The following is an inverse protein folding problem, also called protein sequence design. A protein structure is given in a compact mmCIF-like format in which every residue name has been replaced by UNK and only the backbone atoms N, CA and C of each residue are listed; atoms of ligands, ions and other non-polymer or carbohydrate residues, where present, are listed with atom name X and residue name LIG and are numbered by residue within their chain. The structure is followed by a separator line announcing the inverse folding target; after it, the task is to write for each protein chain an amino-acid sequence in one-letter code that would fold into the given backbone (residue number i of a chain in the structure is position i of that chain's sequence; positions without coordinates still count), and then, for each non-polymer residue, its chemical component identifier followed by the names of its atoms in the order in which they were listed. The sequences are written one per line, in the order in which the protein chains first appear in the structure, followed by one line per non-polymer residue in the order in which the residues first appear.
data_IF_751555270165
#
_entry.id   IF_751555270165
#
_cell.length_a   1.000
_cell.length_b   1.000
_cell.length_c   1.000
_cell.angle_alpha   90.00
_cell.angle_beta   90.00
_cell.angle_gamma   90.00
#
_symmetry.space_group_name_H-M   'P 1'
#
loop_
_entity.id
_entity.type
_entity.pdbx_description
1 polymer ?
#
# COMPACT_ATOMS: atom_id res chain seq x y z
N UNK A 1 11.86 -0.35 -21.16
CA UNK A 1 12.34 0.75 -21.79
C UNK A 1 13.29 1.58 -21.16
N UNK A 2 14.12 1.92 -21.80
CA UNK A 2 15.60 2.57 -21.37
C UNK A 2 16.25 3.25 -22.22
N UNK A 3 15.15 4.35 -22.72
CA UNK A 3 15.39 6.01 -23.18
C UNK A 3 14.17 6.91 -22.84
N UNK A 4 14.96 7.88 -22.46
CA UNK A 4 14.09 8.92 -21.69
C UNK A 4 12.85 9.42 -21.99
N UNK A 5 12.35 9.07 -23.09
CA UNK A 5 10.96 9.66 -24.17
C UNK A 5 10.41 8.57 -23.57
N UNK A 6 8.51 8.85 -23.79
CA UNK A 6 7.24 8.37 -23.75
C UNK A 6 6.71 6.83 -23.91
N UNK A 7 6.57 6.24 -23.80
CA UNK A 7 5.74 4.76 -24.10
C UNK A 7 4.30 5.41 -23.82
N UNK A 8 3.26 5.47 -24.94
CA UNK A 8 1.52 5.46 -24.65
C UNK A 8 1.41 3.85 -24.89
N UNK A 9 0.91 3.45 -24.64
CA UNK A 9 0.18 1.44 -24.38
C UNK A 9 -1.47 2.18 -24.83
N UNK A 10 -1.76 2.39 -25.74
CA UNK A 10 -3.52 2.73 -26.17
C UNK A 10 -4.06 1.49 -26.97
N UNK A 11 -3.70 0.39 -26.44
CA UNK A 11 -4.59 -0.84 -26.78
C UNK A 11 -4.73 -1.75 -25.45
N UNK A 12 -5.72 -2.22 -25.72
CA UNK A 12 -5.89 -3.58 -24.79
C UNK A 12 -5.76 -5.07 -25.36
N UNK A 13 -5.32 -6.10 -24.58
CA UNK A 13 -5.41 -7.28 -24.84
C UNK A 13 -4.09 -7.74 -25.15
N UNK A 14 -2.86 -6.56 -24.77
CA UNK A 14 -1.28 -6.88 -25.10
C UNK A 14 -0.90 -8.63 -24.80
N UNK A 15 -0.13 -8.79 -24.97
CA UNK A 15 0.57 -10.11 -25.11
C UNK A 15 2.06 -9.66 -25.15
N UNK A 16 2.43 -10.03 -23.11
CA UNK A 16 4.12 -9.68 -23.17
C UNK A 16 4.25 -10.37 -22.10
N UNK A 17 5.39 -10.52 -21.85
CA UNK A 17 6.10 -11.33 -20.62
C UNK A 17 5.93 -10.56 -19.39
N UNK A 18 7.08 -10.22 -18.19
CA UNK A 18 7.89 -9.00 -17.63
C UNK A 18 7.41 -7.70 -18.26
N UNK A 19 8.00 -6.54 -17.95
CA UNK A 19 8.01 -5.02 -18.23
C UNK A 19 9.23 -5.06 -17.66
N UNK A 20 10.11 -4.39 -17.85
CA UNK A 20 11.66 -3.70 -17.38
C UNK A 20 11.33 -2.00 -17.89
N UNK A 21 11.28 -1.06 -16.80
CA UNK A 21 11.70 0.48 -16.91
C UNK A 21 12.50 0.88 -16.06
N UNK A 22 13.83 0.94 -17.07
CA UNK A 22 15.30 1.45 -16.47
C UNK A 22 15.33 2.98 -16.58
N UNK A 23 14.32 3.34 -18.08
CA UNK A 23 14.36 4.90 -18.19
C UNK A 23 13.24 5.40 -19.01
N UNK A 24 12.70 6.76 -18.62
CA UNK A 24 11.57 7.22 -19.44
C UNK A 24 10.14 7.41 -18.40
N UNK A 25 9.39 7.20 -19.62
CA UNK A 25 7.91 7.03 -19.20
C UNK A 25 7.26 5.89 -19.85
N UNK A 26 6.54 5.11 -18.51
CA UNK A 26 5.41 3.92 -19.91
C UNK A 26 4.35 4.88 -19.22
N UNK A 27 3.20 5.14 -20.05
CA UNK A 27 2.19 5.80 -19.80
C UNK A 27 0.96 5.11 -20.72
N UNK A 28 -0.54 5.10 -19.76
CA UNK A 28 -1.28 4.02 -19.92
C UNK A 28 -2.23 5.14 -20.86
N UNK A 29 -2.75 4.38 -22.28
CA UNK A 29 -4.06 5.26 -23.28
C UNK A 29 -5.24 4.32 -22.73
N UNK A 30 -5.54 3.36 -21.58
CA UNK A 30 -6.41 2.54 -21.77
C UNK A 30 -6.41 1.59 -20.53
N UNK A 31 -7.59 1.33 -19.82
CA UNK A 31 -7.58 0.40 -18.59
C UNK A 31 -6.80 -0.71 -18.99
N UNK A 32 -6.42 -1.75 -18.08
CA UNK A 32 -5.88 -2.66 -18.77
C UNK A 32 -4.45 -3.21 -19.94
N UNK A 33 -3.87 -2.11 -20.12
CA UNK A 33 -2.90 -2.12 -21.04
C UNK A 33 -1.71 -2.86 -21.03
N UNK A 34 -1.46 -3.25 -20.12
CA UNK A 34 -0.43 -4.21 -19.74
C UNK A 34 -0.71 -5.38 -19.35
N UNK A 35 -0.20 -6.79 -20.16
CA UNK A 35 -1.07 -8.26 -19.40
C UNK A 35 -0.88 -8.47 -18.17
N UNK A 36 -2.26 -8.71 -17.81
CA UNK A 36 -2.10 -8.82 -16.55
C UNK A 36 -1.33 -10.26 -15.17
N UNK A 37 -0.29 -10.78 -16.35
CA UNK A 37 0.69 -11.61 -15.72
C UNK A 37 1.76 -10.74 -15.71
N UNK A 38 1.94 -9.65 -16.12
CA UNK A 38 3.04 -8.59 -16.59
C UNK A 38 3.48 -8.43 -14.82
N UNK A 39 4.76 -8.77 -14.63
CA UNK A 39 5.79 -8.49 -13.54
C UNK A 39 6.09 -7.35 -13.75
N UNK A 40 5.74 -6.03 -13.16
CA UNK A 40 6.73 -4.71 -13.54
C UNK A 40 7.59 -4.29 -13.13
N UNK A 41 9.20 -4.22 -13.34
CA UNK A 41 10.12 -4.14 -12.78
C UNK A 41 10.81 -2.24 -13.03
N UNK A 42 10.49 -1.53 -12.23
CA UNK A 42 10.48 0.20 -12.22
C UNK A 42 12.24 -0.05 -11.89
N UNK A 43 13.28 0.81 -12.42
CA UNK A 43 14.57 1.71 -12.31
C UNK A 43 15.52 0.39 -12.87
N UNK A 44 16.50 1.29 -13.07
CA UNK A 44 18.42 0.85 -13.81
C UNK A 44 18.79 0.86 -12.57
N UNK A 45 20.22 0.12 -12.54
CA UNK A 45 21.32 -0.27 -11.44
C UNK A 45 22.06 1.25 -11.52
N UNK A 46 22.20 2.44 -12.47
CA UNK A 46 22.78 3.72 -12.19
C UNK A 46 21.98 4.84 -11.47
N UNK A 47 21.29 4.18 -10.87
CA UNK A 47 20.22 5.03 -9.81
C UNK A 47 20.31 6.72 -10.88
N UNK A 48 20.27 7.18 -11.70
CA UNK A 48 20.34 8.31 -12.63
C UNK A 48 19.00 8.50 -13.28
N UNK A 49 18.55 7.62 -13.95
CA UNK A 49 17.20 7.25 -14.72
C UNK A 49 15.99 7.84 -14.42
N UNK A 50 15.41 9.17 -14.27
CA UNK A 50 13.46 8.68 -14.52
C UNK A 50 13.15 8.03 -14.69
N UNK A 51 12.43 7.41 -14.00
CA UNK A 51 11.91 5.84 -14.47
C UNK A 51 10.17 6.51 -14.07
N UNK A 52 8.96 6.26 -14.64
CA UNK A 52 7.56 6.64 -14.10
C UNK A 52 6.93 5.42 -15.44
N UNK A 53 6.02 4.96 -14.54
CA UNK A 53 4.51 4.04 -14.43
C UNK A 53 3.39 4.80 -14.74
N UNK A 54 3.40 5.82 -15.51
CA UNK A 54 1.65 6.44 -15.55
C UNK A 54 0.74 5.86 -16.01
N UNK A 55 -0.37 5.96 -14.96
CA UNK A 55 -1.81 5.29 -15.29
C UNK A 55 -2.61 6.36 -16.06
N UNK A 56 -2.16 7.46 -15.79
CA UNK A 56 -2.72 8.77 -16.17
C UNK A 56 -4.44 8.25 -16.65
N UNK A 57 -4.78 8.18 -15.00
CA UNK A 57 -7.07 7.90 -14.75
C UNK A 57 -6.85 6.47 -15.45
N UNK A 58 -6.32 5.62 -15.84
CA UNK A 58 -6.55 4.31 -16.19
C UNK A 58 -6.04 2.80 -15.24
N UNK A 59 -7.23 1.71 -15.15
CA UNK A 59 -7.14 0.70 -14.11
C UNK A 59 -5.72 0.10 -14.47
N UNK A 60 -5.12 -0.47 -13.76
CA UNK A 60 -4.34 -1.72 -14.04
C UNK A 60 -4.25 -2.14 -13.32
N UNK A 61 -4.29 -3.58 -13.27
CA UNK A 61 -4.04 -4.88 -12.86
C UNK A 61 -2.30 -5.62 -13.12
N UNK A 62 -1.48 -5.42 -12.19
CA UNK A 62 -0.23 -6.09 -12.71
C UNK A 62 0.11 -7.49 -11.46
N UNK A 63 0.38 -8.28 -11.99
CA UNK A 63 1.21 -10.14 -11.43
C UNK A 63 1.92 -9.63 -10.49
N UNK A 64 2.62 -8.46 -10.10
CA UNK A 64 3.80 -7.82 -9.26
C UNK A 64 4.39 -6.80 -10.13
N UNK A 65 4.97 -6.26 -8.59
CA UNK A 65 5.52 -5.08 -8.71
C UNK A 65 7.10 -5.71 -8.22
N UNK A 66 7.89 -4.70 -8.66
CA UNK A 66 9.54 -4.86 -8.40
C UNK A 66 10.27 -4.00 -8.72
N UNK A 67 11.36 -3.40 -8.02
CA UNK A 67 11.75 -2.42 -8.24
C UNK A 67 13.72 -3.07 -8.32
N UNK A 68 14.71 -2.39 -9.09
CA UNK A 68 16.09 -3.08 -9.70
C UNK A 68 16.94 -1.99 -8.73
N UNK A 69 17.84 -2.57 -8.09
CA UNK A 69 18.48 -1.45 -6.92
C UNK A 69 20.64 -1.74 -8.08
N UNK A 70 20.74 -0.75 -7.69
CA UNK A 70 22.50 -1.25 -8.05
C UNK A 70 22.64 -0.93 -6.32
N UNK A 71 23.45 -1.18 -6.07
CA UNK A 71 24.90 -0.91 -4.41
C UNK A 71 25.88 -0.11 -4.59
N UNK A 72 26.01 0.16 -6.33
CA UNK A 72 26.95 1.27 -6.05
C UNK A 72 27.20 2.99 -6.46
N UNK A 73 27.30 3.54 -5.54
CA UNK A 73 27.43 5.20 -6.09
C UNK A 73 26.31 5.82 -5.54
N UNK A 74 26.84 6.77 -4.19
CA UNK A 74 25.72 7.54 -3.35
C UNK A 74 24.66 8.68 -4.54
N UNK A 75 24.56 8.46 -5.64
CA UNK A 75 24.19 9.29 -6.25
C UNK A 75 21.96 8.85 -6.48
N UNK A 76 21.81 9.63 -6.05
CA UNK A 76 20.25 9.46 -5.65
C UNK A 76 19.30 10.31 -6.62
N UNK A 77 19.73 11.42 -7.72
CA UNK A 77 19.27 12.19 -8.45
C UNK A 77 18.26 11.37 -9.12
N UNK A 78 17.81 9.95 -9.69
CA UNK A 78 16.96 9.85 -10.67
C UNK A 78 15.68 9.00 -8.99
N UNK A 79 14.58 9.41 -10.12
CA UNK A 79 12.87 9.33 -9.18
C UNK A 79 12.59 7.90 -9.66
N UNK A 80 12.05 6.75 -9.44
CA UNK A 80 10.88 5.77 -9.77
C UNK A 80 9.80 5.89 -9.15
N UNK A 81 8.69 6.18 -10.09
CA UNK A 81 7.64 6.26 -9.34
C UNK A 81 6.51 5.50 -10.21
N UNK A 82 5.19 5.13 -9.63
CA UNK A 82 4.23 4.86 -9.91
C UNK A 82 3.33 5.75 -9.73
N UNK A 83 2.67 6.60 -10.64
CA UNK A 83 2.34 7.90 -10.62
C UNK A 83 0.55 7.79 -11.17
N UNK A 84 -0.51 8.45 -10.80
CA UNK A 84 -1.81 9.20 -11.81
C UNK A 84 -2.04 10.35 -11.64
N UNK A 85 -2.05 11.75 -12.13
CA UNK A 85 -2.85 12.69 -12.11
C UNK A 85 -4.23 12.53 -11.46
N UNK A 86 -4.85 11.69 -12.27
CA UNK A 86 -6.25 11.36 -12.42
C UNK A 86 -6.14 10.17 -11.82
N UNK A 87 -7.49 10.00 -11.28
CA UNK A 87 -8.01 8.57 -10.38
C UNK A 87 -7.74 7.80 -11.13
N UNK A 88 -7.09 6.31 -10.39
CA UNK A 88 -6.40 5.34 -11.31
C UNK A 88 -6.63 4.10 -10.41
N UNK A 89 -6.80 2.72 -10.32
CA UNK A 89 -6.45 1.89 -9.47
C UNK A 89 -5.65 0.89 -9.88
N UNK A 90 -4.26 0.60 -9.31
CA UNK A 90 -3.24 0.10 -10.08
C UNK A 90 -3.43 -1.65 -8.33
N UNK A 91 -3.74 -2.72 -8.89
CA UNK A 91 -4.32 -3.74 -8.66
C UNK A 91 -3.35 -4.77 -8.96
N UNK A 92 -2.38 -5.66 -7.44
CA UNK A 92 -1.49 -6.19 -7.58
C UNK A 92 -1.77 -7.58 -6.87
N UNK A 93 -1.66 -8.50 -8.37
CA UNK A 93 -1.98 -9.94 -7.78
C UNK A 93 -0.92 -10.57 -7.88
N UNK A 94 0.26 -10.21 -7.04
CA UNK A 94 1.14 -11.38 -6.99
C UNK A 94 1.13 -12.32 -6.43
N UNK A 95 1.45 -13.49 -6.46
CA UNK A 95 1.39 -14.97 -5.59
C UNK A 95 2.70 -15.74 -5.11
N UNK A 96 3.54 -14.32 -5.47
CA UNK A 96 4.90 -14.96 -4.60
C UNK A 96 5.29 -13.40 -3.38
N UNK A 97 6.06 -13.17 -2.82
CA UNK A 97 6.99 -11.93 -2.40
C UNK A 97 7.73 -10.95 -3.42
N UNK A 98 7.47 -10.03 -3.03
CA UNK A 98 7.50 -8.75 -3.70
C UNK A 98 7.82 -7.85 -2.74
N UNK A 99 8.90 -6.89 -3.31
CA UNK A 99 9.11 -5.76 -2.87
C UNK A 99 9.41 -4.69 -3.62
N UNK A 100 8.65 -3.58 -3.21
CA UNK A 100 9.29 -2.18 -4.06
C UNK A 100 9.19 -0.95 -3.10
N UNK A 101 10.14 0.17 -3.19
CA UNK A 101 9.96 1.10 -2.39
C UNK A 101 11.81 1.14 -2.09
N UNK A 102 12.54 0.14 -2.59
CA UNK A 102 13.90 0.32 -1.96
C UNK A 102 14.61 1.67 -3.09
N UNK A 103 15.63 2.22 -2.72
CA UNK A 103 15.80 3.63 -3.18
C UNK A 103 15.30 4.44 -3.11
N UNK A 104 14.22 4.92 -2.88
CA UNK A 104 13.26 5.76 -3.26
C UNK A 104 12.39 5.65 -4.38
N UNK A 105 11.84 4.51 -4.39
CA UNK A 105 10.66 4.16 -5.46
C UNK A 105 9.19 4.42 -5.03
N UNK A 106 8.43 5.16 -5.33
CA UNK A 106 7.63 5.35 -4.65
C UNK A 106 5.78 5.18 -5.54
N UNK A 107 4.86 5.22 -4.55
CA UNK A 107 3.46 5.15 -5.39
C UNK A 107 3.13 6.92 -4.98
N UNK A 108 2.58 7.26 -6.22
CA UNK A 108 2.38 8.77 -5.90
C UNK A 108 0.95 9.33 -6.63
N UNK A 109 -0.23 10.58 -6.41
CA UNK A 109 -0.77 10.86 -6.49
C UNK A 109 -2.06 10.47 -6.92
N UNK A 110 -3.00 10.29 -7.40
CA UNK A 110 -4.07 10.01 -7.14
C UNK A 110 -4.66 8.15 -7.35
N UNK A 111 -3.85 7.75 -6.76
CA UNK A 111 -3.39 6.05 -7.04
C UNK A 111 -4.22 5.38 -5.73
N UNK A 112 -5.18 4.45 -6.35
CA UNK A 112 -5.77 3.63 -5.13
C UNK A 112 -5.20 2.40 -5.32
N UNK A 113 -4.25 1.41 -4.05
CA UNK A 113 -3.74 0.72 -4.36
C UNK A 113 -4.60 -0.64 -3.82
N UNK A 114 -4.29 -1.61 -4.75
CA UNK A 114 -5.04 -2.80 -4.28
C UNK A 114 -4.52 -4.01 -4.35
N UNK A 115 -4.18 -4.95 -3.06
CA UNK A 115 -3.84 -5.87 -3.17
C UNK A 115 -4.57 -7.34 -3.00
N UNK A 116 -4.38 -8.35 -3.92
CA UNK A 116 -5.28 -9.32 -4.41
C UNK A 116 -4.63 -10.29 -4.80
N UNK A 117 -3.43 -10.66 -4.93
CA UNK A 117 -2.85 -12.20 -5.21
C UNK A 117 -2.36 -12.46 -3.61
N UNK A 118 -2.59 -14.10 -3.60
CA UNK A 118 -1.93 -14.60 -2.67
C UNK A 118 -0.47 -14.29 -1.65
N UNK A 119 0.28 -13.72 -2.40
CA UNK A 119 1.63 -13.28 -2.26
C UNK A 119 1.93 -12.07 -1.30
N UNK A 120 3.00 -11.89 -0.46
CA UNK A 120 3.34 -10.69 -0.08
C UNK A 120 3.60 -9.29 -1.02
N UNK A 121 3.14 -8.24 -0.85
CA UNK A 121 3.81 -6.97 -0.96
C UNK A 121 4.18 -5.91 -0.01
N UNK A 122 5.49 -6.60 -0.13
CA UNK A 122 6.09 -5.19 0.64
C UNK A 122 6.95 -3.96 0.20
N UNK A 123 5.99 -2.88 1.06
CA UNK A 123 6.47 -1.03 0.35
C UNK A 123 7.23 -1.08 1.82
N UNK A 124 8.81 -0.51 1.37
CA UNK A 124 9.89 0.14 1.69
C UNK A 124 9.84 1.26 1.69
N UNK A 125 9.49 2.00 0.99
CA UNK A 125 9.77 3.54 0.32
C UNK A 125 8.71 4.63 1.29
N UNK A 126 8.37 5.59 1.13
CA UNK A 126 7.93 6.60 1.37
C UNK A 126 7.30 6.81 0.15
N UNK A 127 5.51 6.67 0.20
CA UNK A 127 4.37 6.40 -0.93
C UNK A 127 4.11 7.85 -0.26
N UNK A 128 2.99 8.49 -1.78
CA UNK A 128 2.57 9.67 -1.57
C UNK A 128 1.26 10.02 -2.12
N UNK A 129 0.74 8.54 -2.86
CA UNK A 129 -0.57 8.07 -3.42
C UNK A 129 -1.83 9.01 -2.08
N UNK A 130 -3.03 9.55 -2.73
CA UNK A 130 -3.93 9.83 -2.07
C UNK A 130 -5.26 8.98 -2.20
N UNK A 131 -5.94 8.01 -3.51
CA UNK A 131 -6.69 7.01 -3.26
C UNK A 131 -6.31 6.01 -2.18
N UNK A 132 -7.56 4.83 -2.18
CA UNK A 132 -7.08 3.99 -1.23
C UNK A 132 -6.25 3.57 -1.03
N UNK A 133 -6.63 2.46 0.28
CA UNK A 133 -5.35 1.29 0.28
C UNK A 133 -6.75 0.12 0.44
N UNK A 134 -6.91 -0.96 -0.14
CA UNK A 134 -7.63 -2.29 -0.56
C UNK A 134 -6.74 -3.70 -0.19
N UNK A 135 -7.06 -4.01 0.66
CA UNK A 135 -5.80 -5.42 1.00
C UNK A 135 -6.89 -5.91 1.04
N UNK A 136 -7.27 -6.90 -0.04
CA UNK A 136 -8.59 -8.26 0.19
C UNK A 136 -8.30 -9.89 -0.14
N UNK A 137 -6.96 -9.56 -0.25
CA UNK A 137 -5.60 -11.00 -0.45
C UNK A 137 -4.52 -11.04 -0.27
N UNK A 138 -4.08 -12.28 0.31
CA UNK A 138 -2.73 -12.08 0.72
C UNK A 138 -1.82 -11.28 1.45
N UNK A 139 -0.80 -10.66 1.66
CA UNK A 139 -0.23 -9.45 2.34
C UNK A 139 0.20 -8.21 1.68
N UNK A 140 -0.46 -7.09 2.36
CA UNK A 140 0.33 -5.90 2.23
C UNK A 140 1.36 -5.87 3.22
N UNK A 141 3.03 -5.49 3.19
CA UNK A 141 3.77 -5.19 4.41
C UNK A 141 4.09 -3.93 4.21
N UNK A 142 4.23 -3.02 5.29
CA UNK A 142 4.67 -1.98 5.15
C UNK A 142 5.69 -1.87 6.51
N UNK A 143 7.27 -1.23 5.89
CA UNK A 143 8.56 -2.26 6.73
C UNK A 143 9.44 -1.29 6.72
N UNK A 144 10.66 -1.03 7.09
CA UNK A 144 11.66 -0.28 6.78
C UNK A 144 11.33 0.98 6.97
N UNK A 145 10.84 1.57 7.42
CA UNK A 145 10.29 3.12 7.57
C UNK A 145 9.47 3.69 5.96
N UNK A 146 8.77 2.76 5.29
CA UNK A 146 8.12 3.12 4.52
C UNK A 146 6.54 3.18 5.11
N UNK A 147 5.82 4.10 4.28
CA UNK A 147 4.69 4.89 4.40
C UNK A 147 3.42 4.51 3.54
N UNK A 148 2.39 4.55 3.77
CA UNK A 148 1.34 4.48 2.50
C UNK A 148 1.05 5.49 2.21
N UNK A 149 1.57 7.48 2.75
CA UNK A 149 1.09 8.61 2.52
C UNK A 149 0.19 8.87 3.41
N UNK A 150 0.78 10.11 4.26
CA UNK A 150 -0.41 10.79 4.86
C UNK A 150 -1.56 11.91 4.26
N UNK A 151 -2.05 11.79 3.00
CA UNK A 151 -3.38 11.33 2.14
C UNK A 151 -3.80 10.42 2.13
N UNK A 152 -2.94 9.05 1.96
CA UNK A 152 -4.31 7.97 2.29
C UNK A 152 -4.96 7.80 3.25
N UNK A 153 -6.21 8.29 3.33
CA UNK A 153 -6.90 8.27 4.09
C UNK A 153 -8.15 6.90 4.36
N UNK A 154 -8.00 6.38 3.54
CA UNK A 154 -9.05 5.52 3.56
C UNK A 154 -8.51 3.76 3.69
N UNK A 155 -8.42 3.02 4.49
CA UNK A 155 -7.65 1.68 4.66
C UNK A 155 -9.45 0.73 4.83
N UNK A 156 -9.12 -0.32 3.96
CA UNK A 156 -9.72 -0.81 3.62
C UNK A 156 -8.80 -2.55 3.69
N UNK A 157 -9.12 -3.78 4.97
CA UNK A 157 -8.56 -4.88 4.95
C UNK A 157 -9.67 -5.69 4.93
N UNK A 158 -10.05 -6.06 4.03
CA UNK A 158 -11.23 -7.42 3.35
C UNK A 158 -11.12 -8.81 3.44
N UNK A 159 -12.02 -9.28 2.47
CA UNK A 159 -11.53 -10.98 2.25
C UNK A 159 -10.31 -11.63 2.98
N UNK A 160 -9.73 -11.93 2.60
CA UNK A 160 -8.80 -12.74 3.35
C UNK A 160 -6.95 -12.09 3.91
N UNK A 161 -7.57 -10.87 3.21
CA UNK A 161 -6.25 -10.29 3.38
C UNK A 161 -5.53 -9.53 4.63
N UNK A 162 -4.54 -9.11 4.60
CA UNK A 162 -3.43 -8.66 6.15
C UNK A 162 -2.46 -7.43 5.57
N UNK A 163 -2.86 -6.75 6.69
CA UNK A 163 -2.00 -5.09 6.88
C UNK A 163 -0.96 -5.98 7.50
N UNK A 164 -0.09 -5.84 7.05
CA UNK A 164 1.71 -6.11 8.11
C UNK A 164 2.09 -4.73 8.40
N UNK A 165 2.09 -4.42 9.74
CA UNK A 165 2.69 -2.98 10.03
C UNK A 165 4.34 -3.41 10.97
N UNK A 166 5.50 -3.19 10.64
CA UNK A 166 6.65 -3.26 10.99
C UNK A 166 7.17 -1.48 11.68
N UNK A 167 6.60 -0.56 11.92
CA UNK A 167 6.71 0.50 11.45
C UNK A 167 5.42 1.29 12.74
N UNK A 168 5.71 2.69 13.66
CA UNK A 168 4.82 2.96 13.76
C UNK A 168 4.19 4.16 13.47
N UNK A 169 4.41 4.55 12.05
CA UNK A 169 4.05 6.09 11.12
C UNK A 169 3.88 5.33 9.77
N UNK A 170 3.48 4.29 9.44
CA UNK A 170 2.97 3.36 8.39
C UNK A 170 1.74 4.07 7.74
N UNK A 171 0.50 4.78 8.38
CA UNK A 171 -0.69 5.06 7.72
C UNK A 171 -0.88 6.73 9.05
N UNK A 172 -1.76 7.27 8.12
CA UNK A 172 -1.99 8.67 8.33
C UNK A 172 -2.85 8.75 9.62
N UNK A 173 -2.37 9.63 10.34
CA UNK A 173 -2.84 9.42 11.87
C UNK A 173 -4.06 9.78 11.74
N UNK A 174 -5.15 10.13 10.34
CA UNK A 174 -6.41 10.54 10.42
C UNK A 174 -6.83 9.60 9.44
N UNK A 175 -6.46 8.47 9.26
CA UNK A 175 -6.88 7.40 8.15
C UNK A 175 -7.89 6.67 8.92
N UNK A 176 -9.00 6.12 8.66
CA UNK A 176 -10.10 5.27 8.63
C UNK A 176 -9.49 3.98 8.34
N UNK A 177 -9.67 3.12 9.21
CA UNK A 177 -9.59 1.49 8.97
C UNK A 177 -10.51 1.40 9.02
N UNK A 178 -10.95 0.29 8.16
CA UNK A 178 -11.99 -0.34 7.91
C UNK A 178 -12.00 -2.32 8.09
N UNK A 179 -12.13 -2.76 8.88
CA UNK A 179 -12.47 -4.22 9.15
C UNK A 179 -13.40 -4.61 9.06
N UNK A 180 -13.77 -6.12 8.78
CA UNK A 180 -15.23 -7.44 8.50
C UNK A 180 -15.77 -7.05 9.53
N UNK A 181 -17.12 -7.73 10.47
CA UNK A 181 -17.78 -7.63 11.02
C UNK A 181 -17.21 -8.23 12.50
N UNK A 182 -17.30 -8.13 13.77
CA UNK A 182 -16.77 -8.36 15.19
C UNK A 182 -17.37 -10.13 14.75
N UNK A 183 -15.69 -10.87 14.62
CA UNK A 183 -16.14 -12.04 15.42
C UNK A 183 -15.75 -12.68 13.67
N UNK A 184 -15.81 -12.14 12.16
CA UNK A 184 -14.77 -12.49 11.48
C UNK A 184 -13.70 -12.76 10.73
N UNK A 185 -12.78 -13.87 11.30
CA UNK A 185 -11.90 -14.10 11.38
C UNK A 185 -11.27 -14.18 9.79
N UNK A 186 -11.25 -13.36 9.08
CA UNK A 186 -10.98 -13.19 7.61
C UNK A 186 -10.00 -12.49 7.28
N UNK A 187 -9.68 -11.07 7.58
CA UNK A 187 -8.96 -10.37 8.09
C UNK A 187 -7.97 -9.56 8.60
N UNK A 188 -7.14 -9.52 8.82
CA UNK A 188 -5.94 -9.23 9.72
C UNK A 188 -4.99 -7.91 9.26
N UNK A 189 -5.17 -7.06 10.34
CA UNK A 189 -4.20 -6.20 11.18
C UNK A 189 -2.81 -6.63 11.81
N UNK A 190 -1.78 -7.04 11.13
CA UNK A 190 -0.56 -7.64 12.02
C UNK A 190 0.37 -6.46 12.41
N UNK A 191 0.40 -6.42 13.51
CA UNK A 191 1.32 -5.31 14.22
C UNK A 191 2.65 -5.53 14.70
N UNK A 192 3.86 -5.47 14.59
CA UNK A 192 5.09 -6.19 15.14
C UNK A 192 5.55 -5.56 16.72
N UNK A 193 6.77 -6.29 16.92
CA UNK A 193 6.83 -6.13 18.45
C UNK A 193 7.34 -4.49 18.55
N UNK A 194 6.90 -3.65 19.33
CA UNK A 194 7.36 -2.10 19.39
C UNK A 194 6.76 -1.32 18.60
N UNK A 195 5.83 -2.22 17.57
CA UNK A 195 4.71 -0.99 16.77
C UNK A 195 3.50 -0.19 17.35
N UNK A 196 3.36 0.93 17.81
CA UNK A 196 2.27 1.49 18.12
C UNK A 196 1.64 2.40 17.27
N UNK A 197 1.24 1.96 16.06
CA UNK A 197 0.77 2.57 15.06
C UNK A 197 -0.60 3.56 15.16
N UNK A 198 -0.44 4.61 14.45
CA UNK A 198 -1.78 5.44 15.32
C UNK A 198 -2.51 5.87 14.05
N UNK A 199 -3.93 6.14 14.26
CA UNK A 199 -5.16 6.11 13.44
C UNK A 199 -6.29 6.86 13.67
N UNK A 200 -6.99 7.63 12.74
CA UNK A 200 -8.13 8.21 13.29
C UNK A 200 -8.82 7.44 13.72
N UNK A 201 -9.69 6.41 13.13
CA UNK A 201 -10.32 5.76 13.21
C UNK A 201 -10.58 4.81 12.94
N UNK A 202 -10.92 3.48 13.79
CA UNK A 202 -11.65 1.93 12.99
C UNK A 202 -13.00 1.69 13.25
N UNK A 203 -12.95 1.10 11.99
CA UNK A 203 -14.32 0.23 11.66
C UNK A 203 -14.52 -1.16 11.57
N UNK A 204 -15.53 -1.90 12.15
CA UNK A 204 -15.74 -3.01 11.86
C UNK A 204 -17.17 -3.16 11.18
N UNK A 205 -17.22 -3.78 10.41
CA UNK A 205 -18.42 -3.98 9.45
C UNK A 205 -19.32 -2.59 9.65
N UNK A 206 -18.58 -1.57 9.36
CA UNK A 206 -18.88 -0.07 8.91
C UNK A 206 -19.65 0.35 10.42
N UNK A 207 -18.92 -0.07 11.67
CA UNK A 207 -19.34 0.49 12.83
C UNK A 207 -17.71 1.05 13.73
N UNK A 208 -18.27 2.04 13.94
CA UNK A 208 -16.97 3.14 14.49
C UNK A 208 -16.94 1.92 16.12
N UNK A 209 -15.54 2.19 16.11
CA UNK A 209 -15.05 1.87 17.39
C UNK A 209 -14.53 2.87 18.09
N UNK A 210 -14.54 2.93 19.48
CA UNK A 210 -14.28 3.73 20.89
C UNK A 210 -12.85 3.78 20.26
N UNK A 211 -12.05 5.14 20.88
CA UNK A 211 -10.65 5.40 21.19
C UNK A 211 -10.24 4.60 22.30
N UNK A 212 -9.01 4.33 22.34
CA UNK A 212 -8.36 3.60 23.22
C UNK A 212 -6.94 2.60 21.94
N UNK A 213 -6.41 1.56 22.75
CA UNK A 213 -5.69 0.55 22.08
C UNK A 213 -6.14 -0.46 22.08
N UNK A 214 -5.69 -1.34 20.13
CA UNK A 214 -6.26 -2.39 19.99
C UNK A 214 -5.05 -3.19 19.46
N UNK A 215 -5.28 -4.45 19.67
CA UNK A 215 -4.34 -5.85 19.34
C UNK A 215 -4.49 -6.80 20.20
N UNK A 216 -3.83 -8.01 19.97
CA UNK A 216 -4.09 -9.26 19.90
C UNK A 216 -3.25 -9.93 21.88
N UNK A 217 -3.72 -11.09 21.51
CA UNK A 217 -3.28 -11.45 23.14
C UNK A 217 -1.59 -11.01 23.02
N UNK A 218 -1.69 -10.44 24.13
CA UNK A 218 0.17 -10.08 24.58
C UNK A 218 0.45 -8.78 24.06
N UNK A 219 -0.31 -8.03 22.95
CA UNK A 219 0.78 -6.46 22.71
C UNK A 219 0.17 -5.88 24.02
N UNK A 220 -0.86 -6.07 24.93
CA UNK A 220 -0.98 -5.09 26.29
C UNK A 220 -2.16 -3.74 26.07
N UNK A 221 -2.62 -3.96 25.08
CA UNK A 221 -3.63 -3.29 24.59
C UNK A 221 -5.16 -3.27 25.60
N UNK A 222 -5.53 -2.28 25.14
CA UNK A 222 -6.90 -1.83 25.79
C UNK A 222 -7.84 -2.91 25.33
N UNK A 223 -8.18 -3.02 24.67
CA UNK A 223 -8.95 -3.86 23.39
C UNK A 223 -8.40 -4.90 23.17
N UNK A 224 -8.09 -6.17 23.15
CA UNK A 224 -7.34 -7.38 22.79
C UNK A 224 -8.88 -8.11 21.96
N UNK A 225 -8.13 -8.28 20.40
CA UNK A 225 -9.18 -8.69 19.43
C UNK A 225 -7.94 -9.63 18.85
N UNK A 226 -8.05 -10.90 18.28
CA UNK A 226 -7.67 -11.99 17.85
C UNK A 226 -8.10 -12.58 17.05
N UNK A 227 -9.34 -11.82 16.91
CA UNK A 227 -10.14 -12.15 15.02
C UNK A 227 -9.59 -11.09 13.89
N UNK A 228 -9.13 -9.65 14.52
CA UNK A 228 -8.68 -8.56 13.89
C UNK A 228 -6.91 -8.48 13.64
N UNK A 229 -6.85 -8.55 14.90
CA UNK A 229 -5.02 -8.37 15.26
C UNK A 229 -4.41 -9.63 15.23
N UNK A 230 -3.44 -9.67 14.94
CA UNK A 230 -1.80 -10.20 15.10
C UNK A 230 -0.95 -9.73 15.47
N UNK A 231 0.16 -10.44 16.07
CA UNK A 231 1.58 -9.95 16.45
C UNK A 231 1.61 -9.08 17.91
N UNK A 232 2.34 -8.58 18.69
CA UNK A 232 2.73 -8.07 19.81
C UNK A 232 2.67 -6.21 20.07
N UNK A 233 2.57 -5.60 18.72
CA UNK A 233 2.25 -4.66 18.66
C UNK A 233 0.54 -3.77 18.79
N UNK A 234 0.49 -2.37 18.66
CA UNK A 234 -0.91 -1.90 18.48
C UNK A 234 -1.34 -1.08 17.89
N UNK A 235 -2.36 -1.07 17.80
CA UNK A 235 -3.12 0.29 17.08
C UNK A 235 -3.84 1.11 17.75
N UNK A 236 -3.21 2.21 17.81
CA UNK A 236 -4.07 3.41 18.79
C UNK A 236 -4.87 3.89 17.99
N UNK A 237 -6.36 4.41 18.26
CA UNK A 237 -7.32 4.98 18.10
C UNK A 237 -7.24 6.33 18.38
N UNK A 238 -7.28 7.23 18.04
CA UNK A 238 -7.73 8.82 18.18
C UNK A 238 -9.20 9.26 18.38
N UNK A 239 -10.00 9.08 17.54
CA UNK A 239 -11.26 9.66 17.21
C UNK A 239 -12.48 8.52 17.48
N UNK A 240 -13.39 8.78 17.71
CA UNK A 240 -14.59 7.74 18.18
C UNK A 240 -16.03 8.86 17.80
N UNK A 241 -17.28 7.88 18.00
CA UNK A 241 -18.21 9.40 16.95
C UNK A 241 -18.94 9.49 18.13
N UNK A 242 -18.22 9.94 19.67
CA UNK A 242 -18.90 10.50 20.81
C UNK A 242 -19.05 11.81 20.18
N UNK A 243 -20.29 12.48 19.78
CA UNK A 243 -20.89 13.26 20.12
C UNK A 243 -20.86 13.69 21.71
N UNK A 244 -20.53 14.54 22.25
CA UNK A 244 -20.13 15.26 23.46
C UNK A 244 -20.53 14.56 24.78
N UNK A 245 -19.65 13.92 25.53
CA UNK A 245 -20.30 13.61 26.51
C UNK A 245 -19.65 14.45 27.83
N UNK A 246 -20.05 15.55 27.85
CA UNK A 246 -20.39 16.81 29.01
C UNK A 246 -20.37 15.58 30.30
N UNK A 247 -19.51 15.89 30.62
CA UNK A 247 -18.85 14.98 32.41
C UNK A 247 -19.56 16.87 33.22
N UNK A 248 -20.71 16.28 33.44
CA UNK A 248 -20.72 17.31 34.58
C UNK A 248 -20.53 16.51 36.10
N UNK A 249 -19.65 17.19 36.76
CA UNK A 249 -19.58 17.03 37.80
C UNK A 249 -20.41 17.61 38.95
#
# INVERSE_FOLDING_TARGET
RNDPGTLLINSTNNVWGGTGLAEGTIRLGVSEAMPKTTTLTIGKGDKKALCAFDLNGYNQTLAGLADIHYSGTGDTTGTQRILSATPATLIISNNSARTFGLAGSAIEGAVTLVKLGSGTLTLTGVNSYSGATVVSNGTLAVSAGGTLGANTLQIAVDGTGTLALSTSDALADQAVVSMPAFGVASAKIQLAEGVEETVGWLLYGGKFKSVGTYGATGSGADHIDDTHFSGSGRLRVVNSKSGLIMSLR
#
